data_IF_815409937507
#
_entry.id   IF_815409937507
#
_cell.length_a   1.000
_cell.length_b   1.000
_cell.length_c   1.000
_cell.angle_alpha   90.00
_cell.angle_beta   90.00
_cell.angle_gamma   90.00
#
_symmetry.space_group_name_H-M   'P 1'
#
loop_
_entity.id
_entity.type
_entity.pdbx_description
1 polymer ?
#
# COMPACT_ATOMS: atom_id res chain seq x y z
N UNK A 1 39.94 -24.38 6.44
CA UNK A 1 39.27 -23.10 6.55
C UNK A 1 38.16 -23.36 5.39
N UNK A 2 37.26 -23.94 6.31
CA UNK A 2 35.95 -23.86 4.84
C UNK A 2 35.16 -22.81 4.60
N UNK A 3 35.75 -22.16 3.97
CA UNK A 3 34.43 -20.98 3.03
C UNK A 3 33.31 -21.54 2.89
N UNK A 4 32.71 -22.95 2.61
CA UNK A 4 31.76 -22.74 2.33
C UNK A 4 30.25 -22.78 3.48
N UNK A 5 31.26 -22.84 4.46
CA UNK A 5 29.54 -22.96 5.75
C UNK A 5 29.07 -21.62 5.61
N UNK A 6 29.82 -20.46 5.46
CA UNK A 6 29.28 -18.79 5.84
C UNK A 6 28.17 -18.72 4.35
N UNK A 7 28.33 -19.34 3.26
CA UNK A 7 26.97 -18.51 2.13
C UNK A 7 25.98 -19.24 2.40
N UNK A 8 25.75 -20.37 3.14
CA UNK A 8 24.13 -20.98 3.24
C UNK A 8 23.56 -20.01 4.63
N UNK A 9 24.17 -19.12 5.28
CA UNK A 9 23.67 -18.30 6.03
C UNK A 9 22.99 -16.83 5.77
N UNK A 10 23.88 -16.47 4.40
CA UNK A 10 23.62 -15.29 3.69
C UNK A 10 22.03 -15.52 2.81
N UNK A 11 21.45 -17.07 2.63
CA UNK A 11 20.71 -16.83 1.58
C UNK A 11 18.85 -17.20 2.50
N UNK A 12 19.25 -17.09 3.81
CA UNK A 12 18.18 -17.51 4.68
C UNK A 12 17.28 -15.86 5.38
N UNK A 13 18.21 -14.48 5.10
CA UNK A 13 17.66 -13.47 4.99
C UNK A 13 16.97 -12.81 4.21
N UNK A 14 16.91 -13.63 2.87
CA UNK A 14 16.33 -12.63 2.03
C UNK A 14 14.73 -12.46 1.52
N UNK A 15 14.16 -13.68 2.16
CA UNK A 15 12.62 -14.10 2.11
C UNK A 15 11.55 -13.63 2.98
N UNK A 16 12.25 -12.91 4.09
CA UNK A 16 11.77 -12.42 4.88
C UNK A 16 11.34 -10.62 4.62
N UNK A 17 11.49 -9.84 3.13
CA UNK A 17 11.79 -8.56 2.84
C UNK A 17 10.13 -8.66 2.20
N UNK A 18 9.46 -9.81 1.52
CA UNK A 18 8.26 -9.49 0.64
C UNK A 18 7.38 -9.65 0.87
N UNK A 19 7.15 -9.37 2.20
CA UNK A 19 5.46 -9.56 2.59
C UNK A 19 4.76 -8.24 2.88
N UNK A 20 5.51 -6.93 2.88
CA UNK A 20 5.18 -5.64 3.51
C UNK A 20 4.11 -5.06 2.76
N UNK A 21 4.85 -5.33 1.18
CA UNK A 21 4.30 -4.69 -0.12
C UNK A 21 2.73 -4.99 -0.09
N UNK A 22 2.24 -6.38 0.18
CA UNK A 22 0.69 -6.60 -0.24
C UNK A 22 -0.48 -5.58 -0.06
N UNK A 23 -0.24 -5.23 1.43
CA UNK A 23 -2.08 -4.35 1.48
C UNK A 23 -1.60 -3.03 0.48
N UNK A 24 -0.87 -2.42 -0.21
CA UNK A 24 -0.85 -1.74 -1.00
C UNK A 24 -1.18 -2.09 -2.71
N UNK A 25 -0.70 -3.11 -2.53
CA UNK A 25 -1.17 -3.87 -3.98
C UNK A 25 -2.63 -4.14 -4.25
N UNK A 26 -3.23 -4.44 -3.16
CA UNK A 26 -4.60 -5.03 -3.34
C UNK A 26 -5.82 -3.70 -3.32
N UNK A 27 -5.17 -2.09 -3.26
CA UNK A 27 -5.40 -0.87 -3.34
C UNK A 27 -5.01 -0.86 -4.80
N UNK A 28 -4.38 -1.37 -5.68
CA UNK A 28 -3.86 -0.64 -6.77
C UNK A 28 -4.28 -1.48 -7.92
N UNK A 29 -5.80 -2.36 -7.69
CA UNK A 29 -5.71 -0.71 -8.79
C UNK A 29 -7.31 -0.14 -8.28
N UNK A 30 -7.49 -0.02 -7.29
CA UNK A 30 -8.76 1.20 -6.95
C UNK A 30 -8.30 2.74 -7.23
N UNK A 31 -9.77 3.21 -7.66
CA UNK A 31 -9.61 4.50 -8.10
C UNK A 31 -9.69 5.42 -7.35
N UNK A 32 -9.70 5.05 -5.52
CA UNK A 32 -10.29 6.47 -4.43
C UNK A 32 -9.13 7.08 -4.28
N UNK A 33 -7.92 7.34 -4.85
CA UNK A 33 -6.94 8.73 -4.57
C UNK A 33 -7.41 9.31 -6.13
N UNK A 34 -7.96 8.96 -7.26
CA UNK A 34 -7.73 9.46 -8.43
C UNK A 34 -9.36 10.45 -7.79
N UNK A 35 -10.58 9.93 -7.36
CA UNK A 35 -11.71 10.44 -6.92
C UNK A 35 -11.78 11.27 -5.90
N UNK A 36 -10.75 11.02 -5.45
CA UNK A 36 -10.15 12.50 -3.94
C UNK A 36 -9.90 13.17 -4.85
N UNK A 37 -8.77 13.64 -5.67
CA UNK A 37 -8.62 14.55 -6.58
C UNK A 37 -9.63 15.74 -7.51
N UNK A 38 -10.43 14.53 -7.93
CA UNK A 38 -11.50 14.88 -8.89
C UNK A 38 -12.22 15.39 -8.22
N UNK A 39 -12.88 15.15 -6.84
CA UNK A 39 -13.41 15.61 -5.53
C UNK A 39 -13.17 17.24 -5.53
N UNK A 40 -11.78 17.40 -5.32
CA UNK A 40 -11.09 18.96 -4.84
C UNK A 40 -10.65 19.66 -6.29
N UNK A 41 -10.83 19.24 -7.28
CA UNK A 41 -10.73 19.84 -8.79
C UNK A 41 -12.10 20.22 -9.35
N UNK A 42 -13.34 19.59 -9.02
CA UNK A 42 -14.52 20.25 -8.66
C UNK A 42 -15.25 20.77 -7.83
N UNK A 43 -14.11 21.38 -6.83
CA UNK A 43 -14.26 22.58 -5.92
C UNK A 43 -15.17 22.06 -4.67
N UNK A 44 -15.47 20.15 -4.45
CA UNK A 44 -15.72 20.19 -3.20
C UNK A 44 -14.98 20.61 -2.20
N UNK A 45 -15.68 20.36 -1.21
CA UNK A 45 -15.06 20.52 0.40
C UNK A 45 -13.78 19.92 0.38
N UNK A 46 -12.95 20.25 1.05
CA UNK A 46 -11.43 19.21 1.56
C UNK A 46 -12.57 18.26 2.46
N UNK A 47 -12.57 18.37 3.57
CA UNK A 47 -13.54 17.58 4.61
C UNK A 47 -14.58 16.13 4.14
N UNK A 48 -15.34 16.62 2.93
CA UNK A 48 -15.95 15.84 1.92
C UNK A 48 -15.61 14.73 1.55
N UNK A 49 -14.20 15.63 0.58
CA UNK A 49 -13.77 14.61 -0.16
C UNK A 49 -13.14 14.07 0.57
N UNK A 50 -12.03 14.06 1.62
CA UNK A 50 -11.54 13.14 2.61
C UNK A 50 -12.13 12.21 3.01
N UNK A 51 -13.54 12.24 3.68
CA UNK A 51 -14.43 11.20 3.93
C UNK A 51 -14.69 10.14 2.83
N UNK A 52 -15.21 10.79 1.84
CA UNK A 52 -15.26 9.58 0.53
C UNK A 52 -14.03 8.94 -0.03
N UNK A 53 -12.57 9.45 0.07
CA UNK A 53 -12.01 8.87 -0.02
C UNK A 53 -11.96 7.57 1.23
N UNK A 54 -11.37 7.95 2.54
CA UNK A 54 -11.75 7.01 3.35
C UNK A 54 -12.63 5.84 3.36
N UNK A 55 -13.84 6.57 3.08
CA UNK A 55 -14.75 5.66 2.80
C UNK A 55 -14.71 4.64 1.65
N UNK A 56 -14.36 4.96 0.19
CA UNK A 56 -13.41 3.85 -0.67
C UNK A 56 -11.86 3.14 -0.04
N UNK A 57 -10.97 3.59 0.35
CA UNK A 57 -10.26 3.03 1.07
C UNK A 57 -10.99 1.61 1.77
N UNK A 58 -11.98 2.07 2.88
CA UNK A 58 -12.45 0.80 3.81
C UNK A 58 -13.08 -0.28 3.17
N UNK A 59 -13.93 0.36 2.13
CA UNK A 59 -14.21 -0.90 1.18
C UNK A 59 -13.53 -1.86 0.44
N UNK A 60 -12.42 -1.19 0.18
CA UNK A 60 -10.90 -1.93 -0.53
C UNK A 60 -10.28 -2.78 0.56
N UNK A 61 -10.94 -2.44 1.65
CA UNK A 61 -9.84 -3.41 2.74
C UNK A 61 -8.56 -2.68 2.30
N UNK A 62 -8.21 -1.68 2.09
CA UNK A 62 -7.14 -0.82 2.38
C UNK A 62 -6.59 -0.04 3.69
N UNK A 63 -5.66 0.08 3.54
CA UNK A 63 -5.26 0.72 5.48
C UNK A 63 -5.20 2.25 4.86
N UNK A 64 -6.12 2.86 5.69
CA UNK A 64 -6.21 4.20 5.90
C UNK A 64 -4.85 5.08 6.61
N UNK A 65 -4.29 5.67 5.95
CA UNK A 65 -3.03 6.68 5.80
C UNK A 65 -3.20 7.54 7.53
#
# INVERSE_FOLDING_TARGET
MNVFRRKTVLLAAAVLMLSSSAAWAVCRPNNCAAQYGQCLNNGGDETACELAYYRCLRNYGCPIP
#
